data_IF_810010296592
#
_entry.id   IF_810010296592
#
_cell.length_a   1.000
_cell.length_b   1.000
_cell.length_c   1.000
_cell.angle_alpha   90.00
_cell.angle_beta   90.00
_cell.angle_gamma   90.00
#
_symmetry.space_group_name_H-M   'P 1'
#
loop_
_entity.id
_entity.type
_entity.pdbx_description
1 polymer ?
#
# COMPACT_ATOMS: atom_id res chain seq x y z
N UNK A 1 -15.00 -3.77 46.90
CA UNK A 1 -14.25 -2.50 46.91
C UNK A 1 -12.99 -2.64 45.63
N UNK A 2 -13.71 -2.26 44.85
CA UNK A 2 -12.91 -1.82 43.43
C UNK A 2 -12.14 -0.84 43.13
N UNK A 3 -11.05 -0.18 43.03
CA UNK A 3 -10.83 0.99 42.55
C UNK A 3 -10.60 1.18 40.93
N UNK A 4 -11.75 1.37 40.06
CA UNK A 4 -11.65 1.52 38.80
C UNK A 4 -12.01 3.27 38.37
N UNK A 5 -11.08 4.38 39.18
CA UNK A 5 -11.45 5.99 39.09
C UNK A 5 -10.46 6.05 38.87
N UNK A 6 -9.17 5.77 38.71
CA UNK A 6 -7.76 6.52 38.08
C UNK A 6 -7.19 6.51 36.86
N UNK A 7 -7.92 5.80 35.78
CA UNK A 7 -7.38 5.37 34.45
C UNK A 7 -8.60 6.52 33.84
N UNK A 8 -9.63 6.59 33.83
CA UNK A 8 -10.19 7.31 32.98
C UNK A 8 -9.46 9.15 33.26
N UNK A 9 -9.51 9.68 34.07
CA UNK A 9 -9.08 10.68 34.39
C UNK A 9 -7.77 11.85 33.52
N UNK A 10 -6.55 10.48 33.19
CA UNK A 10 -5.64 10.79 32.47
C UNK A 10 -6.35 11.34 31.14
N UNK A 11 -7.36 10.90 30.17
CA UNK A 11 -7.52 10.62 29.12
C UNK A 11 -8.24 12.48 28.82
N UNK A 12 -9.38 12.67 29.65
CA UNK A 12 -9.87 13.96 30.16
C UNK A 12 -8.74 15.18 30.05
N UNK A 13 -7.61 15.28 30.39
CA UNK A 13 -6.78 16.35 30.99
C UNK A 13 -5.96 16.63 29.76
N UNK A 14 -5.24 15.57 29.23
CA UNK A 14 -4.75 15.89 27.82
C UNK A 14 -5.46 16.30 26.56
N UNK A 15 -6.78 15.96 26.53
CA UNK A 15 -8.03 16.78 25.50
C UNK A 15 -8.02 18.26 25.38
N UNK A 16 -7.07 18.72 26.21
CA UNK A 16 -6.97 20.55 26.14
C UNK A 16 -5.69 20.89 25.57
N UNK A 17 -4.75 20.18 24.83
CA UNK A 17 -3.90 20.24 23.99
C UNK A 17 -4.19 19.40 22.76
N UNK A 18 -4.44 20.59 21.66
CA UNK A 18 -4.63 19.47 20.43
C UNK A 18 -3.78 18.69 19.67
N UNK A 19 -4.65 17.92 19.02
CA UNK A 19 -4.23 16.86 18.36
C UNK A 19 -3.53 17.96 17.02
N UNK A 20 -2.18 17.94 17.43
CA UNK A 20 -1.15 18.42 16.80
C UNK A 20 -0.09 17.08 16.09
N UNK A 21 -0.44 16.88 14.93
CA UNK A 21 -0.05 15.82 13.64
C UNK A 21 1.25 16.68 12.79
N UNK A 22 2.70 16.04 12.81
CA UNK A 22 3.62 16.55 12.22
C UNK A 22 3.18 16.21 10.53
N UNK A 23 3.53 16.94 9.96
CA UNK A 23 3.66 17.29 8.46
C UNK A 23 4.67 15.59 7.83
N UNK A 24 3.82 15.12 7.27
CA UNK A 24 4.77 13.68 6.14
C UNK A 24 4.93 13.98 5.17
N UNK A 25 5.71 13.25 4.42
CA UNK A 25 5.60 13.19 2.57
C UNK A 25 4.19 13.56 2.17
N UNK A 26 3.91 14.52 1.00
CA UNK A 26 2.63 14.41 0.18
C UNK A 26 2.64 13.58 -0.01
N UNK A 27 1.46 13.59 -0.97
CA UNK A 27 1.18 12.09 -1.33
C UNK A 27 0.70 12.80 -3.44
N UNK A 28 1.96 12.06 -3.89
CA UNK A 28 1.63 13.02 -5.58
C UNK A 28 0.99 11.96 -6.08
N UNK A 29 0.65 10.54 -5.59
CA UNK A 29 -0.29 9.95 -6.77
C UNK A 29 -0.47 8.41 -6.24
N UNK A 30 -0.73 7.62 -6.91
CA UNK A 30 -0.91 6.16 -6.75
C UNK A 30 0.05 5.30 -6.97
N UNK A 31 1.19 5.82 -7.58
CA UNK A 31 2.44 5.10 -7.28
C UNK A 31 2.73 5.07 -6.02
N UNK A 32 2.65 5.48 -5.14
CA UNK A 32 3.25 6.01 -3.64
C UNK A 32 2.26 5.88 -2.62
N UNK A 33 0.75 5.80 -2.84
CA UNK A 33 -0.12 5.15 -2.18
C UNK A 33 -0.17 4.30 -0.82
N UNK A 34 0.49 3.36 -0.94
CA UNK A 34 0.62 2.51 -0.19
C UNK A 34 1.84 2.53 0.81
N UNK A 35 2.75 3.13 0.92
CA UNK A 35 3.76 3.70 1.25
C UNK A 35 3.34 5.04 2.17
N UNK A 36 2.47 5.67 1.13
CA UNK A 36 2.30 7.15 2.09
C UNK A 36 1.01 6.60 3.31
N UNK A 37 0.35 5.69 2.63
CA UNK A 37 -0.98 5.20 3.80
C UNK A 37 -0.25 4.57 5.12
N UNK A 38 0.61 3.80 4.67
CA UNK A 38 1.61 3.38 5.65
C UNK A 38 2.03 4.15 6.47
N UNK A 39 2.76 4.67 6.19
CA UNK A 39 3.53 5.87 6.94
C UNK A 39 2.66 7.02 7.53
N UNK A 40 1.43 7.17 6.93
CA UNK A 40 0.01 7.89 7.92
C UNK A 40 -0.55 7.26 9.32
N UNK A 41 -0.68 5.45 8.78
CA UNK A 41 -0.97 4.41 9.80
C UNK A 41 0.18 4.83 10.90
N UNK A 42 1.27 4.70 10.47
CA UNK A 42 2.67 4.93 11.91
C UNK A 42 2.52 6.27 12.58
N UNK A 43 2.08 7.43 11.53
CA UNK A 43 2.19 8.39 12.56
C UNK A 43 1.28 8.90 13.54
N UNK A 44 -0.23 8.38 12.92
CA UNK A 44 -1.28 7.86 13.83
C UNK A 44 -1.06 7.05 15.06
N UNK A 45 -0.13 5.99 14.96
CA UNK A 45 0.11 4.73 16.07
C UNK A 45 0.71 5.47 17.21
N UNK A 46 2.14 6.53 16.65
CA UNK A 46 3.52 7.22 17.44
C UNK A 46 2.26 8.43 18.45
N UNK A 47 1.25 9.03 17.91
CA UNK A 47 1.20 9.97 18.54
C UNK A 47 -0.04 9.94 20.24
N UNK A 48 0.76 8.71 20.87
CA UNK A 48 0.04 8.47 22.17
C UNK A 48 -0.98 8.50 22.44
N UNK A 49 -2.53 8.64 21.57
CA UNK A 49 -3.36 8.75 21.79
C UNK A 49 -3.83 6.86 21.09
N UNK A 50 -3.85 6.01 21.89
CA UNK A 50 -3.97 4.79 21.65
C UNK A 50 -5.20 4.36 21.17
N UNK A 51 -5.14 3.84 19.55
CA UNK A 51 -6.06 3.69 18.56
C UNK A 51 -6.79 4.55 17.46
N UNK A 52 -5.61 5.62 16.91
CA UNK A 52 -6.23 6.78 16.29
C UNK A 52 -5.98 6.28 14.93
N UNK A 53 -4.91 5.16 14.69
CA UNK A 53 -4.83 4.49 13.34
C UNK A 53 -6.82 3.67 12.58
N UNK A 54 -6.91 3.75 13.28
CA UNK A 54 -8.87 2.70 14.02
C UNK A 54 -9.32 4.21 13.24
N UNK A 55 -9.10 5.26 12.97
CA UNK A 55 -10.24 5.93 12.62
C UNK A 55 -9.96 6.21 11.01
N UNK A 56 -9.41 5.13 10.79
CA UNK A 56 -9.03 5.13 9.06
C UNK A 56 -9.79 3.63 8.61
N UNK A 57 -10.53 3.32 9.70
CA UNK A 57 -10.78 1.93 9.05
C UNK A 57 -12.01 2.38 8.59
N UNK A 58 -12.65 1.42 7.63
CA UNK A 58 -13.86 2.01 7.06
C UNK A 58 -14.71 0.39 7.10
N UNK A 59 -13.99 -0.46 7.49
CA UNK A 59 -14.86 -2.18 7.70
C UNK A 59 -15.53 -1.89 9.10
N UNK A 60 -15.68 -0.55 9.80
CA UNK A 60 -15.88 -1.20 11.24
C UNK A 60 -17.39 0.03 11.03
N UNK A 61 -18.43 -0.25 11.64
CA UNK A 61 -19.55 0.28 12.14
C UNK A 61 -18.66 2.03 13.05
N UNK A 62 -18.57 3.64 12.61
CA UNK A 62 -18.37 4.72 13.35
C UNK A 62 -18.84 4.63 14.72
N UNK A 63 -19.76 3.47 15.22
CA UNK A 63 -20.40 3.67 16.68
C UNK A 63 -19.45 2.73 16.98
N UNK A 64 -19.42 1.38 16.76
CA UNK A 64 -18.33 0.39 17.12
C UNK A 64 -16.61 0.87 17.32
N UNK A 65 -16.01 1.72 16.45
CA UNK A 65 -14.58 2.36 16.24
C UNK A 65 -14.76 3.43 17.68
N UNK A 66 -15.83 4.20 17.75
CA UNK A 66 -16.18 4.85 18.60
C UNK A 66 -16.38 4.61 20.32
N UNK A 67 -16.51 2.80 19.96
CA UNK A 67 -16.89 2.45 21.54
C UNK A 67 -15.50 1.55 22.00
N UNK A 68 -14.44 0.73 20.86
CA UNK A 68 -13.74 0.39 20.90
C UNK A 68 -12.72 0.82 21.02
N UNK A 69 -12.15 2.60 21.08
CA UNK A 69 -11.23 3.64 21.56
C UNK A 69 -11.69 4.07 23.12
N UNK A 70 -13.37 4.00 23.49
CA UNK A 70 -13.47 4.21 24.73
C UNK A 70 -13.87 5.50 25.05
N UNK A 71 -14.45 5.73 23.49
CA UNK A 71 -14.58 7.53 23.24
C UNK A 71 -16.31 7.66 22.99
N UNK A 72 -16.60 8.62 23.46
CA UNK A 72 -18.28 8.79 23.17
C UNK A 72 -18.42 9.56 21.86
N UNK A 73 -19.17 9.44 20.81
CA UNK A 73 -19.32 9.70 19.27
C UNK A 73 -18.60 11.15 19.35
N UNK A 74 -19.30 11.64 19.89
CA UNK A 74 -18.83 13.17 19.36
C UNK A 74 -17.16 13.88 19.68
N UNK A 75 -16.73 13.38 20.67
CA UNK A 75 -15.39 13.09 20.90
C UNK A 75 -14.85 11.96 19.50
N UNK A 76 -15.04 10.98 19.34
CA UNK A 76 -14.81 10.31 18.14
C UNK A 76 -14.79 11.46 16.90
N UNK A 77 -15.96 11.39 16.88
CA UNK A 77 -16.13 12.52 15.07
C UNK A 77 -14.98 13.59 15.24
N UNK A 78 -14.35 14.59 16.71
CA UNK A 78 -13.67 15.85 16.43
C UNK A 78 -12.41 15.16 15.91
N UNK A 79 -12.66 13.72 16.86
CA UNK A 79 -10.63 13.82 16.51
C UNK A 79 -10.48 12.77 14.57
N UNK A 80 -12.17 12.15 14.43
CA UNK A 80 -12.12 11.90 13.04
C UNK A 80 -11.76 13.16 11.85
N UNK A 81 -13.13 14.13 12.39
CA UNK A 81 -12.40 15.50 11.26
C UNK A 81 -10.76 16.20 11.66
N UNK A 82 -10.56 15.98 12.70
CA UNK A 82 -9.12 16.88 12.70
C UNK A 82 -8.05 15.60 11.96
N UNK A 83 -8.29 14.70 11.61
CA UNK A 83 -7.21 14.07 11.24
C UNK A 83 -7.43 14.07 9.15
N UNK A 84 -9.15 14.24 9.15
CA UNK A 84 -9.74 14.72 7.92
C UNK A 84 -9.08 15.76 7.51
N UNK A 85 -8.49 16.37 8.12
CA UNK A 85 -8.25 18.30 8.04
C UNK A 85 -6.32 17.63 7.57
N UNK A 86 -5.84 17.23 9.06
CA UNK A 86 -4.42 16.82 8.51
C UNK A 86 -4.22 15.85 7.30
N UNK A 87 -5.14 14.77 6.71
CA UNK A 87 -4.62 13.93 5.79
C UNK A 87 -4.48 15.15 4.35
N UNK A 88 -5.52 16.33 4.39
CA UNK A 88 -5.67 16.97 3.56
C UNK A 88 -4.10 17.60 3.06
N UNK A 89 -3.92 18.31 4.41
CA UNK A 89 -2.54 18.98 4.32
C UNK A 89 -1.19 18.22 3.70
N UNK A 90 -1.41 17.19 3.73
CA UNK A 90 -0.27 15.94 3.30
C UNK A 90 -0.88 15.53 2.23
N UNK A 91 -1.26 16.15 1.11
CA UNK A 91 -1.54 15.88 0.20
C UNK A 91 -0.14 16.71 -1.00
N UNK A 92 -0.68 16.68 -2.48
CA UNK A 92 -0.05 17.30 -3.60
C UNK A 92 -0.99 18.19 -4.03
N UNK A 93 -0.85 19.42 -4.30
CA UNK A 93 -1.86 20.07 -5.25
C UNK A 93 -2.72 19.22 -6.83
N UNK A 94 -1.52 18.47 -7.07
CA UNK A 94 -2.66 17.44 -8.22
C UNK A 94 -3.58 16.86 -7.30
N UNK A 95 -3.66 16.02 -6.23
CA UNK A 95 -4.14 15.22 -5.95
C UNK A 95 -5.24 16.11 -5.15
N UNK A 96 -5.06 17.17 -4.69
CA UNK A 96 -5.86 17.98 -4.28
C UNK A 96 -6.98 18.75 -5.18
N UNK A 97 -6.41 19.02 -6.06
CA UNK A 97 -7.86 19.35 -7.23
C UNK A 97 -8.46 18.03 -7.64
N UNK A 98 -7.93 16.74 -8.12
CA UNK A 98 -8.97 15.79 -8.35
C UNK A 98 -9.74 15.31 -7.40
N UNK A 99 -9.30 15.74 -5.78
CA UNK A 99 -10.20 15.40 -4.48
C UNK A 99 -11.48 16.72 -4.39
N UNK A 100 -10.91 17.70 -4.98
CA UNK A 100 -12.20 18.90 -5.18
C UNK A 100 -13.45 18.46 -6.37
N UNK A 101 -12.58 18.16 -7.34
CA UNK A 101 -13.42 17.66 -8.40
C UNK A 101 -14.47 16.69 -8.22
N UNK A 102 -14.26 15.80 -7.28
CA UNK A 102 -14.92 14.75 -7.27
C UNK A 102 -16.19 15.34 -6.16
N UNK A 103 -17.14 14.85 -6.59
CA UNK A 103 -18.79 15.51 -5.79
C UNK A 103 -18.69 15.06 -4.51
N UNK A 104 -18.43 13.99 -4.07
CA UNK A 104 -18.69 13.17 -2.67
C UNK A 104 -17.46 14.30 -1.44
N UNK A 105 -18.14 14.67 -0.74
CA UNK A 105 -17.53 15.61 0.77
C UNK A 105 -17.11 14.33 1.84
N UNK A 106 -15.96 13.68 2.08
CA UNK A 106 -15.76 13.04 2.81
C UNK A 106 -15.66 14.18 4.16
N UNK A 107 -16.71 13.74 5.67
CA UNK A 107 -16.65 14.45 6.76
C UNK A 107 -15.39 13.93 7.50
N UNK A 108 -15.29 12.40 7.69
CA UNK A 108 -14.26 11.71 8.12
C UNK A 108 -13.46 11.58 7.84
N UNK A 109 -12.64 10.79 8.70
CA UNK A 109 -11.17 10.51 8.07
C UNK A 109 -11.21 8.75 7.45
N UNK A 110 -12.09 8.03 7.71
CA UNK A 110 -12.25 7.05 7.03
C UNK A 110 -13.14 6.64 5.76
N UNK A 111 -13.80 8.35 5.70
CA UNK A 111 -15.00 8.69 4.59
C UNK A 111 -13.61 9.07 3.46
N UNK A 112 -12.70 10.02 4.14
CA UNK A 112 -11.41 11.00 3.51
C UNK A 112 -10.64 10.01 2.76
N UNK A 113 -10.14 9.02 3.51
CA UNK A 113 -9.12 7.82 3.11
C UNK A 113 -10.22 7.38 1.84
N UNK A 114 -11.12 6.64 1.92
CA UNK A 114 -11.94 5.79 1.00
C UNK A 114 -12.37 6.79 -0.60
N UNK A 115 -12.69 8.21 -0.20
CA UNK A 115 -12.60 8.75 -1.47
C UNK A 115 -10.95 9.00 -1.70
N UNK A 116 -10.00 9.26 -1.30
CA UNK A 116 -8.62 9.57 -1.53
C UNK A 116 -8.25 8.34 -2.62
N UNK A 117 -7.98 7.10 -1.82
CA UNK A 117 -8.13 6.13 -2.66
C UNK A 117 -8.97 5.91 -4.44
N UNK A 118 -10.30 6.01 -4.12
CA UNK A 118 -10.81 6.44 -4.92
C UNK A 118 -10.64 6.86 -6.27
N UNK A 119 -10.10 8.21 -5.74
CA UNK A 119 -9.36 9.36 -6.62
C UNK A 119 -8.23 9.44 -7.58
N UNK A 120 -7.10 8.81 -6.60
CA UNK A 120 -6.01 8.65 -6.75
C UNK A 120 -6.05 7.33 -8.19
N UNK A 121 -6.84 5.92 -7.77
CA UNK A 121 -7.09 5.19 -8.14
C UNK A 121 -7.90 4.98 -9.96
N UNK A 122 -8.40 6.20 -9.48
CA UNK A 122 -9.68 6.76 -10.67
C UNK A 122 -9.34 6.14 -11.98
N UNK A 123 -8.34 6.36 -12.48
CA UNK A 123 -7.64 5.94 -14.15
C UNK A 123 -8.11 4.35 -14.16
N UNK A 124 -7.44 3.74 -13.08
CA UNK A 124 -7.42 2.39 -13.15
C UNK A 124 -8.52 1.86 -12.62
N UNK A 125 -9.60 1.81 -12.25
CA UNK A 125 -10.30 1.50 -11.60
C UNK A 125 -11.50 1.88 -13.34
N UNK A 126 -11.52 2.57 -14.11
CA UNK A 126 -11.85 3.10 -15.13
C UNK A 126 -11.89 2.44 -16.05
N UNK A 127 -10.32 1.67 -16.09
CA UNK A 127 -9.36 1.05 -17.28
C UNK A 127 -8.49 -0.11 -16.50
N UNK A 128 -9.56 -1.23 -16.05
CA UNK A 128 -9.10 -2.21 -15.61
C UNK A 128 -8.31 -3.33 -16.51
N UNK A 129 -8.47 -3.49 -17.64
CA UNK A 129 -8.04 -4.06 -18.54
C UNK A 129 -6.76 -3.58 -19.22
N UNK A 130 -6.62 -2.40 -19.85
CA UNK A 130 -5.47 -2.04 -19.80
C UNK A 130 -4.33 -1.59 -18.60
N UNK A 131 -4.76 -1.60 -17.31
CA UNK A 131 -3.90 -1.80 -16.21
C UNK A 131 -3.31 -3.06 -16.30
N UNK A 132 -4.37 -4.32 -16.69
CA UNK A 132 -4.04 -5.45 -16.68
C UNK A 132 -2.96 -5.92 -18.03
N UNK A 133 -3.51 -5.19 -19.50
CA UNK A 133 -2.68 -4.85 -20.21
C UNK A 133 -1.16 -5.05 -20.14
N UNK A 134 -0.68 -3.72 -19.66
CA UNK A 134 -0.21 -3.06 -19.21
C UNK A 134 0.78 -4.06 -18.16
N UNK A 135 0.55 -4.39 -17.16
CA UNK A 135 1.16 -5.61 -16.32
C UNK A 135 1.68 -6.66 -16.82
N UNK A 136 0.81 -7.07 -17.99
CA UNK A 136 1.42 -8.49 -18.71
C UNK A 136 2.25 -8.10 -19.65
N UNK A 137 1.99 -7.16 -20.46
CA UNK A 137 3.50 -6.26 -21.52
C UNK A 137 4.74 -5.81 -20.92
N UNK A 138 5.17 -6.09 -19.59
CA UNK A 138 5.95 -5.03 -18.83
C UNK A 138 7.19 -6.11 -19.69
N UNK A 139 8.26 -5.18 -19.73
CA UNK A 139 9.55 -6.04 -20.45
C UNK A 139 10.52 -5.30 -19.67
N UNK A 140 11.60 -6.35 -19.31
CA UNK A 140 12.89 -5.99 -18.74
C UNK A 140 13.67 -4.80 -19.17
N UNK A 141 13.83 -4.72 -20.84
CA UNK A 141 14.41 -3.40 -21.57
C UNK A 141 14.00 -2.01 -21.30
N UNK A 142 12.58 -2.29 -20.41
CA UNK A 142 12.34 -0.23 -20.73
C UNK A 142 12.89 -0.21 -19.33
N UNK A 143 13.32 -0.74 -18.50
CA UNK A 143 13.92 -0.51 -16.99
C UNK A 143 16.26 -0.29 -17.07
N UNK A 144 16.56 0.43 -16.38
CA UNK A 144 18.05 0.30 -16.37
C UNK A 144 18.70 -0.29 -15.87
N UNK A 145 18.19 -1.19 -14.55
CA UNK A 145 18.26 -2.23 -13.77
C UNK A 145 17.21 -3.17 -13.81
N UNK A 146 17.82 -4.70 -13.23
CA UNK A 146 16.97 -5.52 -12.86
C UNK A 146 16.15 -5.42 -11.49
N UNK A 147 16.24 -4.47 -10.54
CA UNK A 147 16.07 -4.43 -9.49
C UNK A 147 14.83 -3.48 -10.11
N UNK A 148 15.26 -2.28 -10.71
CA UNK A 148 14.09 -1.32 -11.34
C UNK A 148 12.93 -2.06 -12.11
N UNK A 149 12.85 -3.15 -12.75
CA UNK A 149 12.42 -3.88 -13.77
C UNK A 149 11.69 -5.00 -12.63
N UNK A 150 12.30 -5.64 -11.14
CA UNK A 150 11.52 -6.06 -10.05
C UNK A 150 10.54 -5.62 -9.31
N UNK A 151 11.14 -3.82 -9.37
CA UNK A 151 9.85 -2.81 -8.26
C UNK A 151 8.96 -2.90 -9.24
N UNK A 152 8.98 -2.35 -10.26
CA UNK A 152 8.02 -2.68 -11.35
C UNK A 152 7.00 -3.47 -11.41
N UNK A 153 7.41 -4.90 -12.26
CA UNK A 153 6.72 -5.87 -12.07
C UNK A 153 5.55 -6.39 -10.92
N UNK A 154 6.34 -5.96 -9.19
CA UNK A 154 5.40 -5.88 -8.36
C UNK A 154 4.52 -5.00 -8.26
N UNK A 155 4.78 -3.95 -8.71
CA UNK A 155 3.97 -2.66 -8.18
C UNK A 155 2.86 -2.97 -9.21
N UNK A 156 2.76 -3.43 -10.77
CA UNK A 156 2.01 -3.55 -11.73
C UNK A 156 1.23 -4.35 -11.34
N UNK A 157 1.60 -5.75 -11.30
CA UNK A 157 1.19 -6.67 -10.41
C UNK A 157 -0.11 -6.55 -9.59
N UNK A 158 0.39 -6.11 -8.59
CA UNK A 158 -0.15 -5.61 -7.56
C UNK A 158 -1.27 -4.81 -7.72
N UNK A 159 -1.24 -3.56 -8.68
CA UNK A 159 -1.86 -2.36 -9.24
C UNK A 159 -3.21 -3.32 -10.17
N UNK A 160 -2.85 -3.90 -10.72
CA UNK A 160 -4.11 -5.15 -11.99
C UNK A 160 -4.67 -5.84 -11.04
N UNK A 161 -3.96 -6.40 -9.74
CA UNK A 161 -5.07 -7.61 -9.29
C UNK A 161 -6.04 -6.39 -7.81
N UNK A 162 -5.49 -5.42 -7.52
CA UNK A 162 -6.09 -4.16 -6.93
C UNK A 162 -7.53 -3.86 -8.38
N UNK A 163 -7.60 -3.85 -8.91
CA UNK A 163 -8.48 -3.11 -9.93
C UNK A 163 -9.69 -3.83 -10.58
N UNK A 164 -8.78 -5.34 -10.85
CA UNK A 164 -9.37 -6.33 -11.28
C UNK A 164 -10.31 -7.24 -10.76
N UNK A 165 -11.86 -7.74 -11.19
CA UNK A 165 -12.11 -8.83 -10.48
C UNK A 165 -11.38 -10.74 -10.21
N UNK A 166 -11.87 -11.07 -9.62
CA UNK A 166 -10.51 -12.33 -9.08
C UNK A 166 -10.70 -13.30 -10.24
N UNK A 167 -11.41 -13.05 -11.02
CA UNK A 167 -11.33 -14.27 -12.15
C UNK A 167 -10.07 -13.12 -13.20
N UNK A 168 -9.77 -12.26 -13.32
CA UNK A 168 -8.96 -11.04 -14.60
C UNK A 168 -7.22 -11.04 -13.40
N UNK A 169 -6.87 -11.57 -12.05
CA UNK A 169 -5.95 -11.63 -11.68
C UNK A 169 -4.99 -12.34 -12.16
N UNK A 170 -3.45 -11.65 -12.16
CA UNK A 170 -2.38 -12.14 -12.84
C UNK A 170 -2.27 -13.35 -11.19
N UNK A 171 -1.97 -14.23 -11.64
CA UNK A 171 -2.31 -15.55 -10.41
C UNK A 171 -0.41 -15.28 -10.01
N UNK A 172 -0.02 -16.02 -9.18
CA UNK A 172 1.68 -15.88 -8.81
C UNK A 172 2.28 -16.86 -9.34
N UNK A 173 1.78 -17.80 -10.42
CA UNK A 173 2.96 -18.43 -11.47
C UNK A 173 2.83 -17.58 -12.68
N UNK A 174 1.80 -17.02 -13.28
CA UNK A 174 2.01 -16.14 -14.19
C UNK A 174 2.69 -14.96 -13.86
N UNK A 175 2.86 -14.36 -12.47
CA UNK A 175 3.46 -13.20 -12.40
C UNK A 175 5.15 -13.74 -12.27
N UNK A 176 5.26 -15.01 -11.76
CA UNK A 176 6.76 -15.79 -11.39
C UNK A 176 6.92 -15.58 -13.20
N UNK A 177 6.14 -16.00 -14.18
CA UNK A 177 6.67 -16.60 -15.63
C UNK A 177 7.44 -15.32 -16.16
N UNK A 178 6.21 -14.14 -15.87
CA UNK A 178 6.99 -12.52 -16.33
C UNK A 178 8.55 -12.40 -15.91
N UNK A 179 8.48 -12.58 -14.17
CA UNK A 179 9.83 -12.61 -13.72
C UNK A 179 10.78 -13.09 -14.74
N UNK A 180 11.11 -14.01 -14.56
CA UNK A 180 11.93 -15.25 -15.47
C UNK A 180 12.24 -14.76 -16.60
N UNK A 181 11.23 -14.69 -17.66
CA UNK A 181 11.25 -14.46 -18.97
C UNK A 181 11.72 -12.98 -18.95
N UNK A 182 11.74 -12.01 -18.38
CA UNK A 182 11.88 -10.75 -18.22
C UNK A 182 13.54 -10.92 -18.26
N UNK A 183 14.16 -11.47 -16.66
CA UNK A 183 16.09 -11.69 -16.48
C UNK A 183 16.56 -12.56 -17.07
N UNK A 184 15.90 -13.57 -18.05
CA UNK A 184 16.34 -14.52 -18.81
C UNK A 184 17.55 -14.38 -19.25
N UNK A 185 17.48 -13.27 -20.25
CA UNK A 185 18.98 -12.64 -21.18
C UNK A 185 20.45 -12.14 -19.52
N UNK A 186 19.63 -12.04 -18.79
CA UNK A 186 20.62 -11.63 -17.89
C UNK A 186 21.41 -12.29 -16.77
N UNK A 187 20.22 -13.70 -16.54
CA UNK A 187 20.33 -14.70 -15.55
C UNK A 187 20.31 -15.65 -16.14
N UNK A 188 20.12 -16.41 -17.16
CA UNK A 188 20.01 -17.28 -18.06
C UNK A 188 19.97 -19.14 -16.81
N UNK A 189 21.22 -19.12 -16.36
CA UNK A 189 21.51 -20.60 -14.76
C UNK A 189 20.68 -20.24 -13.64
N UNK A 190 19.93 -19.02 -13.36
CA UNK A 190 19.24 -18.74 -12.57
C UNK A 190 17.79 -19.15 -12.78
N UNK A 191 17.34 -18.64 -14.34
CA UNK A 191 16.23 -19.44 -15.06
C UNK A 191 15.65 -20.33 -14.99
N UNK A 192 17.23 -21.51 -15.63
CA UNK A 192 16.93 -22.77 -15.95
C UNK A 192 17.53 -23.86 -14.73
N UNK A 193 17.94 -23.19 -13.36
CA UNK A 193 17.75 -23.87 -12.22
C UNK A 193 16.91 -23.62 -11.68
N UNK A 194 15.89 -22.30 -11.59
CA UNK A 194 14.42 -22.13 -10.52
C UNK A 194 13.44 -22.95 -11.27
N UNK A 195 13.13 -23.13 -12.91
CA UNK A 195 11.98 -23.49 -13.39
C UNK A 195 11.78 -25.08 -12.83
N UNK A 196 12.76 -25.79 -12.86
CA UNK A 196 12.34 -27.10 -12.35
C UNK A 196 11.79 -27.11 -10.89
N UNK A 197 11.98 -26.73 -9.80
CA UNK A 197 11.79 -25.69 -8.79
C UNK A 197 10.07 -25.26 -8.32
N UNK A 198 9.70 -24.94 -9.86
CA UNK A 198 8.71 -24.16 -9.66
C UNK A 198 7.65 -25.46 -9.72
N UNK A 199 6.35 -25.48 -8.39
CA UNK A 199 5.67 -26.56 -8.37
C UNK A 199 4.60 -26.77 -9.58
N UNK A 200 4.58 -27.39 -10.43
CA UNK A 200 4.03 -27.90 -11.56
C UNK A 200 2.09 -28.11 -11.37
N UNK A 201 2.13 -28.30 -10.21
CA UNK A 201 0.52 -28.70 -9.26
C UNK A 201 -0.01 -27.44 -9.38
N UNK A 202 -1.19 -27.50 -9.85
CA UNK A 202 -2.14 -26.24 -10.03
C UNK A 202 -3.01 -26.43 -8.71
N UNK A 203 -3.03 -27.45 -8.09
CA UNK A 203 -3.53 -28.27 -6.82
C UNK A 203 -3.74 -27.26 -5.50
N UNK A 204 -1.79 -27.08 -5.25
CA UNK A 204 -2.09 -26.40 -4.11
C UNK A 204 -1.47 -24.79 -4.51
N UNK A 205 -2.26 -24.00 -3.44
CA UNK A 205 -1.82 -22.50 -3.77
C UNK A 205 -0.50 -22.15 -3.81
N UNK A 206 -0.28 -21.61 -5.09
CA UNK A 206 1.10 -21.32 -5.49
C UNK A 206 0.56 -19.64 -4.77
N UNK A 207 1.43 -19.35 -3.66
CA UNK A 207 0.94 -18.12 -3.12
C UNK A 207 1.78 -17.15 -3.39
N UNK A 208 1.06 -15.95 -3.25
CA UNK A 208 1.87 -14.77 -3.11
C UNK A 208 3.10 -14.55 -2.83
N UNK A 209 3.40 -15.31 -1.64
CA UNK A 209 5.04 -15.18 -0.92
C UNK A 209 6.38 -15.28 -1.42
N UNK A 210 5.44 -17.11 -2.13
CA UNK A 210 6.49 -17.71 -3.24
C UNK A 210 6.77 -16.62 -4.00
N UNK A 211 6.20 -15.75 -5.34
CA UNK A 211 6.54 -14.71 -6.12
C UNK A 211 7.12 -13.45 -5.45
N UNK A 212 7.00 -13.14 -4.23
CA UNK A 212 7.62 -12.20 -3.31
C UNK A 212 8.85 -12.51 -3.13
N UNK A 213 9.23 -13.52 -2.90
CA UNK A 213 10.29 -14.20 -2.16
C UNK A 213 11.47 -14.81 -3.40
N UNK A 214 10.50 -14.87 -4.46
CA UNK A 214 11.83 -14.75 -5.59
C UNK A 214 12.36 -13.90 -6.54
N UNK A 215 11.28 -12.88 -6.38
CA UNK A 215 11.56 -11.51 -6.63
C UNK A 215 12.87 -10.48 -5.43
N UNK A 216 12.83 -11.01 -4.11
CA UNK A 216 14.01 -10.51 -3.62
C UNK A 216 15.24 -11.35 -3.77
N UNK A 217 14.90 -12.62 -4.12
CA UNK A 217 16.14 -13.63 -4.83
C UNK A 217 16.88 -12.60 -5.46
N UNK A 218 16.02 -12.39 -6.97
CA UNK A 218 16.52 -11.73 -7.80
C UNK A 218 17.05 -10.61 -7.40
N UNK A 219 16.35 -9.71 -7.06
CA UNK A 219 17.01 -8.33 -6.84
C UNK A 219 18.58 -8.69 -6.19
N UNK A 220 18.59 -10.11 -4.73
CA UNK A 220 19.91 -9.87 -4.08
C UNK A 220 20.59 -10.76 -5.10
N UNK A 221 20.65 -11.32 -6.00
CA UNK A 221 22.07 -11.84 -7.13
C UNK A 221 22.27 -10.53 -8.04
N UNK A 222 21.01 -10.30 -8.34
CA UNK A 222 21.44 -8.94 -9.37
C UNK A 222 22.67 -7.54 -8.62
N UNK A 223 22.41 -7.66 -7.12
CA UNK A 223 23.00 -6.77 -6.66
C UNK A 223 24.77 -7.67 -6.30
N UNK A 224 24.51 -9.00 -6.35
CA UNK A 224 25.80 -9.85 -5.85
C UNK A 224 26.72 -9.41 -7.40
N UNK A 225 26.12 -9.41 -8.19
CA UNK A 225 27.06 -9.41 -9.83
C UNK A 225 27.34 -7.81 -10.16
N UNK A 226 26.41 -6.87 -9.62
CA UNK A 226 26.90 -5.58 -9.83
C UNK A 226 28.43 -5.03 -8.88
N UNK A 227 28.56 -6.47 -7.78
CA UNK A 227 29.76 -6.10 -6.66
C UNK A 227 31.07 -7.14 -7.00
N UNK A 228 30.94 -7.92 -8.37
CA UNK A 228 32.01 -8.27 -8.89
C UNK A 228 32.60 -7.46 -9.55
N UNK A 229 33.60 -7.10 -9.54
CA UNK A 229 34.25 -6.72 -10.91
C UNK A 229 34.45 -7.87 -12.21
N UNK A 230 34.09 -7.02 -13.30
CA UNK A 230 34.39 -8.45 -13.92
C UNK A 230 35.19 -8.47 -14.21
N UNK A 231 36.35 -9.71 -14.19
CA UNK A 231 37.65 -9.80 -14.12
C UNK A 231 37.67 -9.86 -16.15
N UNK A 232 37.71 -9.00 -16.72
CA UNK A 232 38.25 -9.28 -18.07
C UNK A 232 39.04 -10.73 -18.29
N UNK A 233 38.81 -11.08 -19.07
CA UNK A 233 39.43 -11.83 -20.11
C UNK A 233 39.31 -11.60 -21.28
#
# INVERSE_FOLDING_TARGET
MFPRSHQLVNLGERHAQGLILPSIQPLEGHEDFDVWIYRVRLQLKIEGTTGLERLLDNSITKTRQAWDMGLDFRTFKRYSERIALWLSSNLSDTVIRAMEADPERPVMADDYITKLERVVFRFAYKNPRLVYDDALGIERREYASIEQFVKALKSKVALSNKVNAPSNHIAPPMALVLLLNGINREMPEYVRDKIPTLPIDHSHSFEEATFLSTCEEVMDQAKARNLTPQSKH
#
